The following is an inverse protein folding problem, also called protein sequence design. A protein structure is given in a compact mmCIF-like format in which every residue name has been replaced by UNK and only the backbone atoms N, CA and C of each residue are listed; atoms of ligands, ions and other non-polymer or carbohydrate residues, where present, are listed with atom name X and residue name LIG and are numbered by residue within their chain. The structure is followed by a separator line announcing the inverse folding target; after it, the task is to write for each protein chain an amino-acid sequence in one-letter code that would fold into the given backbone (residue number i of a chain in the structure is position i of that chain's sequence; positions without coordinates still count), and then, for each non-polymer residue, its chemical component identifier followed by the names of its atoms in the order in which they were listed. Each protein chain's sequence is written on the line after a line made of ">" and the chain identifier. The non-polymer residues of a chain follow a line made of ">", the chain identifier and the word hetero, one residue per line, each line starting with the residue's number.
data_IF_325183722784
#
_entry.id   IF_325183722784
#
_cell.length_a   1.000
_cell.length_b   1.000
_cell.length_c   1.000
_cell.angle_alpha   90.00
_cell.angle_beta   90.00
_cell.angle_gamma   90.00
#
_symmetry.space_group_name_H-M   'P 1'
#
loop_
_entity.id
_entity.type
_entity.pdbx_description
1 polymer ?
#
# COMPACT_ATOMS: atom_id res chain seq x y z
N UNK A 1 -2.83 7.81 2.81
CA UNK A 1 -1.72 8.62 3.65
C UNK A 1 -2.29 9.78 4.49
N UNK A 2 -3.38 8.93 5.47
CA UNK A 2 -3.34 10.07 6.29
C UNK A 2 -2.26 10.64 7.51
N UNK A 3 -1.19 10.15 7.43
CA UNK A 3 0.44 9.99 8.39
C UNK A 3 1.42 11.27 8.01
N UNK A 4 1.46 11.16 6.48
CA UNK A 4 2.00 12.27 5.48
C UNK A 4 3.34 11.54 5.13
N UNK A 5 4.02 10.01 5.77
CA UNK A 5 5.19 9.57 5.67
C UNK A 5 5.41 8.74 4.40
N UNK A 6 4.42 9.09 3.12
CA UNK A 6 4.47 8.45 1.63
C UNK A 6 4.13 6.83 1.89
N UNK A 7 3.85 5.98 2.60
CA UNK A 7 4.27 4.66 2.98
C UNK A 7 2.12 4.57 3.46
N UNK A 8 1.71 3.34 2.07
CA UNK A 8 0.47 2.78 3.04
C UNK A 8 0.51 1.86 4.12
N UNK A 9 0.12 2.17 5.23
CA UNK A 9 0.28 0.70 6.09
C UNK A 9 -0.77 -0.06 6.19
N UNK A 10 -0.81 -1.55 6.82
CA UNK A 10 -1.85 -2.36 6.47
C UNK A 10 -2.76 -1.83 7.01
N UNK A 11 -3.21 -1.27 8.02
CA UNK A 11 -4.52 -0.71 8.72
C UNK A 11 -5.03 0.39 7.71
N UNK A 12 -4.48 1.15 7.12
CA UNK A 12 -4.63 2.32 6.05
C UNK A 12 -5.42 1.29 5.19
N UNK A 13 -4.67 0.46 4.17
CA UNK A 13 -5.18 -0.56 3.42
C UNK A 13 -6.91 -1.30 3.63
N UNK A 14 -6.33 -1.88 5.06
CA UNK A 14 -7.68 -2.76 5.59
C UNK A 14 -8.53 -2.07 5.69
N UNK A 15 -8.33 -0.34 6.02
CA UNK A 15 -9.82 0.64 6.62
C UNK A 15 -10.35 0.55 4.62
N UNK A 16 -9.50 1.08 3.51
CA UNK A 16 -10.24 1.38 2.71
C UNK A 16 -10.81 -0.35 1.89
N UNK A 17 -10.54 -0.86 2.34
CA UNK A 17 -10.99 -2.49 2.02
C UNK A 17 -12.12 -2.55 2.54
N UNK A 18 -12.11 -2.92 3.86
CA UNK A 18 -13.48 -2.81 4.36
C UNK A 18 -14.67 -1.83 4.19
N UNK A 19 -14.04 -0.19 4.01
CA UNK A 19 -15.20 0.63 3.11
C UNK A 19 -15.87 0.02 1.66
N UNK A 20 -15.13 -0.98 1.49
CA UNK A 20 -15.55 -1.13 -0.38
C UNK A 20 -16.16 -2.61 0.06
N UNK A 21 -16.45 -2.76 1.49
CA UNK A 21 -17.00 -4.56 1.66
C UNK A 21 -16.19 -5.77 1.93
N UNK A 22 -15.17 -5.55 1.63
CA UNK A 22 -14.47 -7.00 1.88
C UNK A 22 -13.92 -6.83 3.33
N UNK A 23 -13.39 -7.64 3.15
CA UNK A 23 -12.93 -8.63 5.06
C UNK A 23 -11.51 -9.36 4.50
N UNK A 24 -10.47 -8.40 3.97
CA UNK A 24 -9.11 -9.23 4.31
C UNK A 24 -8.58 -9.31 5.60
N UNK A 25 -7.64 -10.48 5.66
CA UNK A 25 -6.86 -10.72 7.19
C UNK A 25 -5.89 -9.76 7.07
N UNK A 26 -5.17 -9.87 7.74
CA UNK A 26 -3.95 -9.02 8.07
C UNK A 26 -3.03 -9.31 7.18
N UNK A 27 -2.38 -11.07 7.09
CA UNK A 27 -1.77 -11.43 5.94
C UNK A 27 -1.79 -10.84 4.44
N UNK A 28 -3.38 -11.18 4.38
CA UNK A 28 -3.59 -10.65 2.89
C UNK A 28 -3.13 -9.34 2.37
N UNK A 29 -3.79 -7.96 3.52
CA UNK A 29 -3.08 -6.81 3.67
C UNK A 29 -1.60 -6.97 3.19
N UNK A 30 -1.01 -7.30 4.12
CA UNK A 30 0.43 -7.59 4.49
C UNK A 30 1.14 -7.96 2.95
N UNK A 31 0.86 -9.02 2.42
CA UNK A 31 1.12 -9.73 1.04
C UNK A 31 0.74 -8.07 -0.01
N UNK A 32 -0.31 -7.82 0.37
CA UNK A 32 -0.97 -6.64 -0.84
C UNK A 32 0.17 -5.51 -0.88
N UNK A 33 0.63 -4.69 0.58
CA UNK A 33 1.38 -3.71 0.77
C UNK A 33 2.95 -4.14 0.48
N UNK A 34 3.47 -5.33 0.61
CA UNK A 34 5.16 -5.77 0.13
C UNK A 34 4.96 -5.95 -1.25
N UNK A 35 3.83 -6.46 -2.14
CA UNK A 35 3.92 -6.17 -3.60
C UNK A 35 3.75 -4.76 -3.82
N UNK A 36 3.08 -3.41 -3.53
CA UNK A 36 2.96 -2.17 -4.30
C UNK A 36 4.11 -1.41 -3.30
N UNK A 37 5.08 -1.88 -2.12
CA UNK A 37 5.84 -1.43 -1.99
C UNK A 37 7.64 -1.37 -2.61
N UNK A 38 7.10 -2.60 -3.54
CA UNK A 38 8.26 -3.12 -4.49
C UNK A 38 8.11 -2.37 -5.74
N UNK A 39 7.04 -2.12 -6.02
CA UNK A 39 6.93 -1.20 -7.17
C UNK A 39 7.04 0.08 -7.20
N UNK A 40 6.39 0.89 -5.98
CA UNK A 40 6.86 2.07 -5.74
C UNK A 40 8.00 2.96 -5.87
N UNK A 41 9.32 1.64 -5.57
CA UNK A 41 10.92 1.57 -5.36
C UNK A 41 11.39 1.81 -6.82
N UNK A 42 11.05 1.03 -7.58
CA UNK A 42 11.02 0.77 -9.19
C UNK A 42 10.38 2.24 -10.25
N UNK A 43 9.69 3.01 -9.75
CA UNK A 43 9.56 4.00 -10.67
C UNK A 43 10.02 5.33 -10.39
N UNK A 44 11.58 5.53 -9.43
CA UNK A 44 12.25 6.60 -9.10
C UNK A 44 12.92 6.70 -10.02
N UNK A 45 13.52 5.61 -10.49
CA UNK A 45 15.12 5.87 -11.68
C UNK A 45 14.53 6.38 -13.05
N UNK A 46 13.61 6.69 -13.49
CA UNK A 46 13.43 7.26 -15.24
C UNK A 46 12.64 8.30 -14.94
N UNK A 47 13.39 9.86 -14.65
CA UNK A 47 13.80 10.45 -14.43
C UNK A 47 14.70 11.61 -14.35
N UNK A 48 15.50 11.44 -15.45
CA UNK A 48 16.02 12.53 -16.32
C UNK A 48 17.29 12.26 -17.23
N UNK A 49 16.67 11.91 -18.93
CA UNK A 49 17.80 12.18 -19.93
C UNK A 49 17.87 13.97 -20.04
#
# INVERSE_FOLDING_TARGET
>A
DKDGDGQITTKELGTVMRSLGQNPSESELQDMINEVDADTTAQSISRNS
#
